data_IF_101146427812
#
_entry.id   IF_101146427812
#
_cell.length_a   1.000
_cell.length_b   1.000
_cell.length_c   1.000
_cell.angle_alpha   90.00
_cell.angle_beta   90.00
_cell.angle_gamma   90.00
#
_symmetry.space_group_name_H-M   'P 1'
#
loop_
_entity.id
_entity.type
_entity.pdbx_description
1 polymer ?
#
# COMPACT_ATOMS: atom_id res chain seq x y z
N UNK A 1 -2.07 -7.89 -5.22
CA UNK A 1 -2.05 -6.94 -3.96
C UNK A 1 -0.76 -7.43 -3.78
N UNK A 2 0.19 -6.43 -3.46
CA UNK A 2 1.38 -6.75 -2.49
C UNK A 2 1.93 -6.80 -1.37
N UNK A 3 2.59 -7.17 -0.44
CA UNK A 3 2.42 -7.42 1.15
C UNK A 3 1.08 -7.73 1.78
N UNK A 4 0.39 -8.90 0.87
CA UNK A 4 -1.13 -9.43 0.86
C UNK A 4 -1.59 -10.18 2.05
N UNK A 5 -0.54 -10.55 2.74
CA UNK A 5 -0.44 -11.85 3.98
C UNK A 5 -0.80 -11.36 5.32
N UNK A 6 -0.83 -9.64 5.27
CA UNK A 6 -1.13 -9.31 6.64
C UNK A 6 -1.41 -7.82 6.70
N UNK A 7 -2.08 -7.20 7.71
CA UNK A 7 -2.25 -5.91 7.69
C UNK A 7 -3.24 -5.18 6.90
N UNK A 8 -2.98 -3.85 6.46
CA UNK A 8 -3.79 -3.51 5.37
C UNK A 8 -3.83 -4.29 4.14
N UNK A 9 -2.61 -5.14 3.76
CA UNK A 9 -2.98 -5.61 2.52
C UNK A 9 -3.61 -6.82 2.46
N UNK A 10 -4.14 -7.55 3.41
CA UNK A 10 -4.88 -8.61 3.91
C UNK A 10 -5.88 -8.48 3.86
N UNK A 11 -6.58 -7.33 4.78
CA UNK A 11 -7.62 -6.80 3.92
C UNK A 11 -8.04 -6.40 3.02
N UNK A 12 -7.47 -5.36 2.56
CA UNK A 12 -7.25 -5.56 0.32
C UNK A 12 -7.48 -6.36 -0.19
N UNK A 13 -7.05 -7.45 0.16
CA UNK A 13 -6.93 -8.89 -0.43
C UNK A 13 -8.53 -9.35 -0.30
N UNK A 14 -9.31 -9.83 0.87
CA UNK A 14 -10.07 -9.82 1.72
C UNK A 14 -11.68 -9.07 1.01
N UNK A 15 -11.12 -7.48 0.74
CA UNK A 15 -12.06 -6.78 -0.15
C UNK A 15 -12.16 -6.94 -1.45
N UNK A 16 -11.41 -6.79 -2.43
CA UNK A 16 -11.10 -6.86 -3.21
C UNK A 16 -11.79 -8.64 -3.77
N UNK A 17 -11.43 -9.40 -3.35
CA UNK A 17 -12.18 -10.56 -3.67
C UNK A 17 -13.51 -10.84 -3.29
N UNK A 18 -13.82 -10.24 -2.32
CA UNK A 18 -15.58 -10.21 -2.07
C UNK A 18 -16.21 -9.03 -3.21
N UNK A 19 -15.79 -8.32 -3.42
CA UNK A 19 -15.47 -7.47 -4.90
C UNK A 19 -16.01 -8.05 -5.94
N UNK A 20 -15.61 -9.38 -6.12
CA UNK A 20 -15.71 -10.38 -7.52
C UNK A 20 -14.20 -10.52 -7.90
N UNK A 21 -13.02 -9.72 -8.13
CA UNK A 21 -11.77 -9.81 -7.97
C UNK A 21 -11.53 -11.31 -8.11
N UNK A 22 -10.48 -12.02 -9.02
CA UNK A 22 -9.49 -12.77 -8.50
C UNK A 22 -8.31 -12.26 -8.20
N UNK A 23 -7.76 -12.54 -7.01
CA UNK A 23 -6.61 -11.78 -6.47
C UNK A 23 -5.47 -12.50 -6.28
N UNK A 24 -4.44 -12.12 -6.83
CA UNK A 24 -3.01 -12.73 -6.68
C UNK A 24 -2.24 -11.65 -5.31
N UNK A 25 -2.43 -12.63 -4.39
CA UNK A 25 -2.03 -12.19 -3.58
C UNK A 25 -0.48 -12.32 -3.04
N UNK A 26 0.46 -11.30 -3.28
CA UNK A 26 1.89 -11.88 -3.44
C UNK A 26 2.26 -11.20 -1.75
N UNK A 27 3.24 -11.66 -1.61
CA UNK A 27 4.09 -11.49 -0.19
C UNK A 27 5.57 -12.61 -0.11
N UNK A 28 6.16 -12.10 0.32
CA UNK A 28 7.59 -12.63 1.15
C UNK A 28 7.88 -13.64 2.27
N UNK A 29 6.96 -13.92 3.25
CA UNK A 29 6.58 -14.72 4.15
C UNK A 29 5.46 -15.66 3.48
N UNK A 30 6.36 -17.05 2.91
CA UNK A 30 5.48 -18.29 2.53
C UNK A 30 4.43 -18.83 3.38
N UNK A 31 4.69 -18.80 4.52
CA UNK A 31 3.62 -19.81 5.79
C UNK A 31 2.83 -18.82 6.18
N UNK A 32 2.59 -17.75 5.92
CA UNK A 32 1.52 -16.20 6.12
C UNK A 32 0.97 -16.36 4.94
N UNK A 33 1.70 -15.98 3.81
CA UNK A 33 0.50 -15.95 2.71
C UNK A 33 0.12 -17.45 1.96
N UNK A 34 0.53 -18.36 2.46
CA UNK A 34 -0.20 -19.68 1.65
C UNK A 34 -1.53 -19.80 3.05
N UNK A 35 -0.81 -20.13 4.16
CA UNK A 35 -1.90 -20.08 5.13
C UNK A 35 -3.20 -19.09 5.18
N UNK A 36 -3.28 -17.82 4.73
CA UNK A 36 -3.92 -16.92 4.52
C UNK A 36 -4.98 -17.04 3.64
N UNK A 37 -4.08 -17.56 2.09
CA UNK A 37 -4.77 -17.83 0.51
C UNK A 37 -5.65 -18.96 1.50
N UNK A 38 -5.68 -19.89 1.62
CA UNK A 38 -6.26 -21.16 2.30
C UNK A 38 -7.51 -21.18 2.87
N UNK A 39 -7.22 -20.12 3.93
CA UNK A 39 -8.46 -19.34 4.76
C UNK A 39 -9.46 -18.75 3.90
N UNK A 40 -9.29 -17.58 3.02
CA UNK A 40 -10.15 -17.09 2.28
C UNK A 40 -10.75 -18.05 1.18
N UNK A 41 -10.01 -18.69 0.89
CA UNK A 41 -10.28 -20.12 -0.20
C UNK A 41 -11.20 -20.77 0.36
N UNK A 42 -11.25 -21.25 1.62
CA UNK A 42 -12.46 -21.74 2.31
C UNK A 42 -13.66 -21.00 2.40
N UNK A 43 -13.86 -19.55 2.39
CA UNK A 43 -14.81 -19.02 2.24
C UNK A 43 -15.01 -18.17 0.88
N UNK A 44 -14.86 -19.55 0.03
CA UNK A 44 -15.46 -19.11 -1.15
C UNK A 44 -14.46 -18.15 -2.00
N UNK A 45 -13.52 -17.18 -1.61
CA UNK A 45 -12.96 -16.24 -2.10
C UNK A 45 -11.92 -17.03 -3.08
N UNK A 46 -11.96 -16.14 -4.66
CA UNK A 46 -10.46 -16.07 -5.62
C UNK A 46 -9.49 -15.61 -4.88
N UNK A 47 -8.82 -16.48 -4.32
CA UNK A 47 -7.60 -16.01 -3.86
C UNK A 47 -6.42 -16.99 -4.30
N UNK A 48 -4.83 -16.55 -4.68
CA UNK A 48 -3.60 -17.51 -4.89
C UNK A 48 -2.61 -16.52 -4.08
N UNK A 49 -1.94 -17.08 -3.47
CA UNK A 49 -0.68 -17.39 -3.28
C UNK A 49 0.68 -17.17 -4.24
N UNK A 50 1.50 -15.96 -3.83
CA UNK A 50 2.62 -15.85 -4.47
C UNK A 50 3.55 -15.50 -3.99
N UNK A 51 4.58 -16.06 -3.68
CA UNK A 51 6.03 -15.70 -2.61
C UNK A 51 7.17 -15.34 -3.14
N UNK A 52 7.23 -14.14 -2.87
CA UNK A 52 7.70 -13.39 -4.24
C UNK A 52 8.86 -11.99 -3.00
N UNK A 53 10.22 -11.64 -3.23
CA UNK A 53 10.68 -10.72 -2.52
C UNK A 53 10.26 -9.70 -3.91
N UNK A 54 9.64 -8.80 -3.35
CA UNK A 54 9.32 -7.76 -4.57
C UNK A 54 10.66 -6.87 -5.10
N UNK A 55 11.50 -6.80 -4.33
CA UNK A 55 13.08 -6.05 -4.39
C UNK A 55 14.29 -7.39 -5.44
N UNK A 56 13.75 -8.54 -6.21
CA UNK A 56 14.12 -8.82 -7.28
C UNK A 56 13.49 -9.15 -8.58
N UNK A 57 13.94 -8.25 -9.27
CA UNK A 57 13.23 -7.59 -10.54
C UNK A 57 13.13 -8.59 -11.52
N UNK A 58 14.25 -9.83 -11.36
CA UNK A 58 13.91 -10.62 -12.33
C UNK A 58 12.51 -11.89 -11.97
N UNK A 59 12.25 -12.06 -10.89
CA UNK A 59 11.42 -12.77 -10.43
C UNK A 59 9.83 -11.74 -10.48
N UNK A 60 10.18 -10.64 -10.32
CA UNK A 60 8.86 -9.72 -10.49
C UNK A 60 8.16 -9.73 -11.36
N UNK A 61 9.28 -9.19 -12.56
CA UNK A 61 8.96 -9.94 -13.76
C UNK A 61 8.42 -11.17 -14.51
N UNK A 62 8.85 -12.07 -13.67
CA UNK A 62 8.42 -13.80 -13.94
C UNK A 62 7.30 -14.03 -13.64
N UNK A 63 6.94 -13.57 -12.48
CA UNK A 63 5.42 -13.47 -11.80
C UNK A 63 4.63 -12.80 -12.48
N UNK A 64 5.03 -11.75 -13.51
CA UNK A 64 4.11 -10.57 -14.07
C UNK A 64 3.59 -11.16 -15.37
N UNK A 65 4.25 -12.30 -16.66
CA UNK A 65 4.23 -12.92 -17.02
C UNK A 65 3.34 -14.00 -16.70
N UNK A 66 3.59 -14.80 -15.55
CA UNK A 66 2.50 -15.85 -15.62
C UNK A 66 0.91 -15.38 -15.06
N UNK A 67 1.04 -14.16 -14.83
CA UNK A 67 -0.31 -14.25 -14.32
C UNK A 67 -0.79 -13.52 -15.55
N UNK A 68 -2.48 -13.65 -15.64
CA UNK A 68 -3.16 -13.07 -16.43
C UNK A 68 -3.51 -11.40 -16.05
N UNK A 69 -4.10 -10.83 -17.53
CA UNK A 69 -3.82 -9.30 -17.26
C UNK A 69 -4.32 -8.98 -16.42
N UNK A 70 -3.49 -7.89 -15.48
CA UNK A 70 -3.78 -7.72 -14.03
C UNK A 70 -4.93 -5.98 -14.42
N UNK A 71 -6.04 -5.95 -13.93
CA UNK A 71 -6.98 -5.32 -14.12
C UNK A 71 -6.73 -3.97 -12.70
N UNK A 72 -6.34 -4.76 -12.01
CA UNK A 72 -6.31 -3.43 -10.82
C UNK A 72 -4.54 -4.19 -10.11
N UNK A 73 -3.56 -3.12 -9.94
CA UNK A 73 -2.47 -3.14 -9.42
C UNK A 73 -2.63 -2.36 -8.07
N UNK A 74 -2.35 -3.47 -6.64
CA UNK A 74 -2.36 -2.74 -5.66
C UNK A 74 -0.84 -2.67 -5.18
N UNK A 75 0.00 -1.59 -5.19
CA UNK A 75 1.12 -1.29 -4.33
C UNK A 75 1.20 -1.08 -3.08
N UNK A 76 1.13 -2.08 -1.98
CA UNK A 76 0.76 -2.39 -0.71
C UNK A 76 2.33 -2.23 0.33
N UNK A 77 3.15 -3.45 -0.40
CA UNK A 77 4.18 -3.62 0.55
C UNK A 77 4.96 -2.89 0.72
N UNK A 78 5.69 -2.57 1.62
CA UNK A 78 6.68 -1.79 2.22
C UNK A 78 7.05 -1.83 3.66
N UNK A 79 8.19 -1.32 3.88
CA UNK A 79 8.33 -1.43 5.05
C UNK A 79 8.78 -0.34 6.33
N UNK A 80 8.68 -0.09 7.71
CA UNK A 80 8.56 1.31 8.55
C UNK A 80 9.81 0.93 9.30
N UNK A 81 10.27 1.58 9.78
CA UNK A 81 11.06 1.54 11.03
C UNK A 81 11.73 2.66 11.30
N UNK A 82 11.86 3.28 13.02
CA UNK A 82 12.39 3.92 13.49
C UNK A 82 13.89 4.28 13.58
N UNK A 83 14.42 5.54 13.03
CA UNK A 83 15.45 6.05 13.21
C UNK A 83 15.84 7.41 13.66
N UNK A 84 16.41 8.13 14.73
CA UNK A 84 16.25 9.53 15.27
C UNK A 84 17.32 9.70 14.17
N UNK A 85 16.90 10.99 14.09
CA UNK A 85 17.35 12.29 12.82
C UNK A 85 19.18 12.30 12.90
N UNK A 86 19.91 11.88 14.13
CA UNK A 86 20.92 11.90 14.35
C UNK A 86 21.67 10.51 14.05
N UNK A 87 21.27 10.01 14.22
CA UNK A 87 21.92 7.82 13.79
C UNK A 87 21.38 7.36 11.96
N UNK A 88 20.29 8.14 11.79
CA UNK A 88 19.87 7.69 10.32
C UNK A 88 20.99 7.76 9.31
N UNK A 89 21.16 6.46 8.64
CA UNK A 89 21.94 6.41 7.89
C UNK A 89 21.46 6.07 6.10
N UNK A 90 22.76 6.96 5.13
CA UNK A 90 22.04 6.12 3.55
C UNK A 90 21.94 4.61 3.40
N UNK A 91 22.59 3.79 4.25
CA UNK A 91 21.64 2.46 3.90
C UNK A 91 20.27 2.43 4.27
N UNK A 92 19.86 3.12 5.09
CA UNK A 92 18.68 2.90 5.79
C UNK A 92 17.54 3.93 4.56
N UNK A 93 18.08 4.95 3.86
CA UNK A 93 17.89 5.48 2.65
C UNK A 93 17.73 4.25 1.87
N UNK A 94 18.34 4.19 1.59
CA UNK A 94 18.48 3.03 0.25
C UNK A 94 17.50 1.86 0.23
N UNK A 95 17.50 1.34 1.81
CA UNK A 95 16.93 0.32 2.05
C UNK A 95 15.26 0.90 2.06
N UNK A 96 14.66 1.57 2.36
CA UNK A 96 13.58 2.42 2.47
C UNK A 96 13.16 2.64 1.11
N UNK A 97 13.59 2.89 0.24
CA UNK A 97 13.53 3.36 -1.33
C UNK A 97 13.45 2.55 -1.88
N UNK A 98 14.44 1.17 -1.70
CA UNK A 98 14.43 0.16 -3.11
C UNK A 98 12.78 -0.71 -2.13
N UNK A 99 12.08 -0.92 -1.04
CA UNK A 99 11.30 -1.19 -0.76
C UNK A 99 9.41 -1.06 -1.36
N UNK A 100 9.87 0.84 -0.55
CA UNK A 100 8.47 1.56 -0.48
C UNK A 100 8.58 2.31 -1.99
N UNK A 101 9.78 1.99 -2.84
CA UNK A 101 9.54 3.15 -4.14
C UNK A 101 9.75 2.29 -5.53
N UNK A 102 11.16 1.37 -5.04
CA UNK A 102 11.55 0.94 -6.54
C UNK A 102 11.07 -0.14 -6.68
N UNK A 103 10.90 -1.16 -5.72
CA UNK A 103 9.60 -2.63 -5.56
C UNK A 103 8.19 -2.03 -6.72
N UNK A 104 8.14 -1.25 -6.24
CA UNK A 104 6.36 -0.74 -6.42
C UNK A 104 6.37 -0.03 -7.69
N UNK A 105 7.84 0.75 -8.45
CA UNK A 105 7.77 1.49 -9.39
C UNK A 105 8.06 0.32 -10.52
N UNK A 106 8.74 -1.26 -10.69
CA UNK A 106 9.20 -1.84 -11.05
C UNK A 106 7.75 -2.61 -11.41
N UNK A 107 7.18 -3.18 -10.32
CA UNK A 107 5.98 -3.36 -10.74
C UNK A 107 4.94 -3.16 -11.66
N UNK A 108 4.72 -1.70 -11.41
CA UNK A 108 3.92 -0.77 -11.94
C UNK A 108 4.05 -0.93 -13.18
N UNK A 109 5.60 -0.34 -13.97
CA UNK A 109 6.30 -0.60 -15.02
C UNK A 109 5.86 -2.19 -15.68
N UNK A 110 6.28 -3.38 -15.13
CA UNK A 110 6.16 -4.86 -15.54
C UNK A 110 4.27 -4.97 -15.85
N UNK A 111 3.89 -4.69 -14.82
CA UNK A 111 2.14 -5.03 -15.33
C UNK A 111 1.20 -3.99 -15.81
N UNK A 112 1.74 -2.70 -15.86
CA UNK A 112 0.74 -1.54 -16.96
C UNK A 112 1.94 -2.19 -18.86
N UNK A 113 2.75 -2.73 -18.79
CA UNK A 113 2.71 -3.39 -20.26
C UNK A 113 1.57 -4.34 -20.93
N UNK A 114 1.35 -4.88 -19.70
CA UNK A 114 0.00 -5.85 -20.23
C UNK A 114 -1.33 -5.85 -19.44
N UNK A 115 -1.37 -4.64 -19.02
CA UNK A 115 -2.68 -3.87 -18.08
C UNK A 115 -3.66 -3.86 -19.76
N UNK A 116 -4.97 -3.73 -18.75
CA UNK A 116 -5.81 -3.67 -20.73
C UNK A 116 -5.95 -2.25 -20.17
N UNK A 117 -6.44 -1.48 -21.09
CA UNK A 117 -7.08 0.06 -20.68
C UNK A 117 -8.31 -0.22 -19.62
N UNK A 118 -8.36 1.36 -19.07
CA UNK A 118 -9.00 1.38 -18.42
C UNK A 118 -8.75 0.81 -17.01
N UNK A 119 -7.62 0.30 -16.38
CA UNK A 119 -7.13 -0.35 -15.85
C UNK A 119 -6.93 0.60 -14.72
N UNK A 120 -6.36 0.08 -13.38
CA UNK A 120 -6.25 0.99 -11.83
C UNK A 120 -5.35 0.46 -11.52
N UNK A 121 -4.28 1.54 -10.89
CA UNK A 121 -3.03 1.48 -9.97
C UNK A 121 -3.28 1.80 -8.68
N UNK A 122 -3.36 1.47 -7.41
CA UNK A 122 -3.32 2.01 -6.23
C UNK A 122 -1.91 1.96 -5.50
N UNK A 123 -1.22 3.00 -5.02
CA UNK A 123 -0.16 2.50 -4.52
C UNK A 123 -0.55 3.24 -3.15
N UNK A 124 -0.19 2.24 -1.83
CA UNK A 124 -0.26 2.90 -0.29
C UNK A 124 1.34 3.61 0.46
N UNK A 125 1.08 4.97 -0.23
CA UNK A 125 1.85 5.71 0.73
C UNK A 125 1.67 5.65 2.16
N UNK A 126 1.67 7.70 2.73
CA UNK A 126 1.57 7.37 4.61
C UNK A 126 1.25 8.74 4.53
N UNK A 127 0.51 9.20 5.50
CA UNK A 127 0.39 10.47 6.31
C UNK A 127 1.69 11.11 5.82
N UNK A 128 2.31 10.36 6.62
CA UNK A 128 3.96 10.87 6.88
C UNK A 128 4.48 11.28 6.07
N UNK A 129 4.22 11.35 4.70
CA UNK A 129 4.74 11.70 3.59
C UNK A 129 5.11 13.64 4.42
N UNK A 130 3.82 14.09 4.76
CA UNK A 130 3.67 15.64 5.16
C UNK A 130 4.42 15.82 5.74
N UNK A 131 5.33 15.00 6.87
CA UNK A 131 6.40 15.39 8.00
C UNK A 131 6.30 14.31 8.70
N UNK A 132 6.91 13.80 9.34
CA UNK A 132 7.06 13.05 10.82
C UNK A 132 8.31 12.92 11.18
N UNK A 133 7.98 12.63 12.75
CA UNK A 133 9.99 12.36 13.55
C UNK A 133 10.23 11.33 13.66
N UNK A 134 11.69 10.80 13.98
CA UNK A 134 12.43 10.16 13.89
C UNK A 134 12.52 8.91 12.41
N UNK A 135 11.78 8.97 11.36
CA UNK A 135 11.73 8.40 10.22
C UNK A 135 11.65 8.87 9.15
N UNK A 136 13.12 9.55 8.90
CA UNK A 136 13.25 10.94 7.83
C UNK A 136 13.40 9.94 6.81
N UNK A 137 13.75 8.36 6.19
CA UNK A 137 14.25 7.51 5.64
C UNK A 137 12.65 7.33 5.11
N UNK A 138 11.62 7.01 5.78
CA UNK A 138 10.61 6.88 5.25
C UNK A 138 9.69 7.96 4.89
N UNK A 139 10.18 8.87 5.41
CA UNK A 139 8.92 10.10 4.74
C UNK A 139 9.75 10.50 3.64
N UNK A 140 10.81 10.44 3.27
CA UNK A 140 11.33 10.54 2.20
C UNK A 140 10.83 9.67 0.74
N UNK A 141 10.75 8.17 1.54
CA UNK A 141 10.17 7.25 0.65
C UNK A 141 8.70 7.55 0.03
N UNK A 142 8.04 7.72 1.23
CA UNK A 142 6.54 7.82 1.06
C UNK A 142 6.16 8.95 0.11
N UNK A 143 6.99 9.94 0.12
CA UNK A 143 7.07 11.65 -0.60
C UNK A 143 7.44 10.97 -2.28
N UNK A 144 8.40 10.33 -2.70
CA UNK A 144 8.80 9.76 -3.71
C UNK A 144 7.65 8.71 -4.26
N UNK A 145 7.02 8.24 -3.70
CA UNK A 145 6.01 7.80 -4.29
C UNK A 145 4.69 8.39 -4.62
N UNK A 146 4.84 9.55 -3.77
CA UNK A 146 3.28 10.60 -4.00
C UNK A 146 3.54 11.05 -5.40
N UNK A 147 5.35 11.77 -5.74
CA UNK A 147 5.33 11.57 -6.73
C UNK A 147 5.58 10.97 -8.48
N UNK A 148 5.68 9.88 -7.93
CA UNK A 148 5.77 8.89 -8.15
C UNK A 148 4.33 8.33 -8.79
N UNK A 149 3.60 8.62 -8.24
CA UNK A 149 1.75 8.30 -8.60
C UNK A 149 1.51 9.16 -9.23
N UNK A 150 2.00 10.54 -9.10
CA UNK A 150 1.11 11.87 -10.07
C UNK A 150 2.24 11.24 -11.04
N UNK A 151 3.42 11.30 -11.49
CA UNK A 151 3.88 10.58 -12.82
C UNK A 151 3.71 9.89 -13.61
N UNK A 152 3.33 8.73 -13.28
CA UNK A 152 2.45 7.66 -13.66
C UNK A 152 1.26 7.98 -14.20
N UNK A 153 0.74 8.52 -13.47
CA UNK A 153 -0.92 8.96 -13.83
C UNK A 153 -0.79 9.56 -14.93
N UNK A 154 -0.23 10.24 -15.17
CA UNK A 154 0.21 11.42 -16.14
C UNK A 154 1.02 10.52 -18.06
N UNK A 155 1.79 10.00 -17.19
CA UNK A 155 2.12 8.38 -18.25
C UNK A 155 0.81 7.72 -19.18
N UNK A 156 0.14 6.89 -18.36
CA UNK A 156 -0.66 5.87 -18.58
C UNK A 156 -2.23 6.86 -18.72
N UNK A 157 -2.37 7.89 -18.55
CA UNK A 157 -3.54 8.56 -18.96
C UNK A 157 -4.26 8.08 -20.53
N UNK A 158 -3.62 8.61 -21.59
CA UNK A 158 -4.21 7.75 -22.86
C UNK A 158 -4.39 6.93 -23.10
N UNK A 159 -3.82 5.96 -21.76
CA UNK A 159 -4.72 4.41 -21.79
C UNK A 159 -6.17 4.26 -20.79
N UNK A 160 -5.94 5.38 -20.67
CA UNK A 160 -7.62 5.33 -19.23
C UNK A 160 -7.01 4.83 -18.05
N UNK A 161 -5.61 4.11 -18.03
CA UNK A 161 -5.42 3.50 -16.69
C UNK A 161 -5.08 4.89 -16.09
N UNK A 162 -6.01 4.69 -14.83
CA UNK A 162 -5.91 5.92 -13.57
C UNK A 162 -4.77 5.32 -12.51
N UNK A 163 -4.15 6.04 -12.08
CA UNK A 163 -3.11 5.82 -10.96
C UNK A 163 -3.52 6.85 -9.43
N UNK A 164 -3.96 6.23 -7.97
CA UNK A 164 -4.22 7.45 -7.37
C UNK A 164 -2.98 6.19 -6.00
N UNK A 165 -2.89 7.63 -5.17
CA UNK A 165 -2.27 7.23 -4.23
C UNK A 165 -3.40 6.88 -2.51
N UNK A 166 -3.24 5.88 -1.64
CA UNK A 166 -3.77 6.31 -0.64
C UNK A 166 -3.25 7.06 0.59
N UNK A 167 -3.21 7.83 1.31
CA UNK A 167 -2.00 7.75 2.67
C UNK A 167 -2.87 7.69 3.53
N UNK A 168 -3.10 6.29 4.38
CA UNK A 168 -3.03 6.12 5.79
C UNK A 168 -2.38 6.91 6.91
N UNK A 169 -3.41 6.79 7.91
CA UNK A 169 -2.79 7.17 9.15
C UNK A 169 -2.39 6.61 10.09
N UNK A 170 -2.90 6.77 11.35
CA UNK A 170 -2.79 5.58 12.32
C UNK A 170 -3.66 4.62 11.88
N UNK A 171 -3.33 2.91 11.87
CA UNK A 171 -4.19 2.14 11.44
C UNK A 171 -3.73 0.62 12.39
N UNK A 172 -4.36 0.20 13.09
CA UNK A 172 -4.91 -0.55 13.98
C UNK A 172 -3.93 -2.29 13.45
N UNK A 173 -2.46 -2.42 12.95
CA UNK A 173 -2.04 -3.25 12.49
C UNK A 173 -1.09 -3.97 13.45
N UNK A 174 -0.79 -5.24 13.24
CA UNK A 174 0.56 -5.89 13.96
C UNK A 174 1.84 -4.84 14.54
N UNK A 175 1.60 -3.73 14.15
CA UNK A 175 3.09 -2.75 14.04
C UNK A 175 2.53 -1.85 15.01
N UNK A 176 1.29 -1.34 15.04
CA UNK A 176 0.94 -0.42 16.06
C UNK A 176 0.67 -1.59 17.40
N UNK A 177 0.33 -2.52 17.38
CA UNK A 177 -0.45 -3.61 18.67
C UNK A 177 1.23 -4.18 19.32
N UNK A 178 2.33 -4.06 18.58
CA UNK A 178 3.56 -4.06 19.24
C UNK A 178 4.48 -2.62 20.20
N UNK A 179 3.69 -1.29 20.22
CA UNK A 179 3.65 -0.45 20.91
C UNK A 179 3.34 -0.88 22.71
N UNK A 180 4.04 0.25 23.71
CA UNK A 180 3.59 0.18 24.61
C UNK A 180 2.40 0.76 25.13
N UNK A 181 1.63 0.80 25.75
CA UNK A 181 0.37 1.57 26.44
C UNK A 181 0.12 2.65 26.43
N UNK A 182 1.42 3.16 26.74
CA UNK A 182 2.07 4.93 27.03
C UNK A 182 1.92 5.17 25.52
N UNK A 183 3.10 4.70 24.72
CA UNK A 183 3.37 5.27 23.40
C UNK A 183 1.83 4.86 22.50
N UNK A 184 1.20 4.20 22.55
CA UNK A 184 -0.35 3.42 22.32
C UNK A 184 -1.28 5.31 22.49
N UNK A 185 -1.78 5.06 23.81
CA UNK A 185 -2.63 6.33 24.26
C UNK A 185 -2.11 7.77 23.68
N UNK A 186 -0.44 7.80 23.60
CA UNK A 186 0.04 9.08 23.03
C UNK A 186 -0.07 9.57 21.95
N UNK A 187 -0.12 8.23 20.78
CA UNK A 187 -0.39 8.40 19.51
C UNK A 187 -1.73 8.20 19.07
N UNK A 188 -2.49 7.60 19.90
CA UNK A 188 -3.98 7.96 19.51
C UNK A 188 -4.48 9.50 20.23
N UNK A 189 -3.93 10.23 20.72
CA UNK A 189 -4.40 11.19 21.39
C UNK A 189 -3.76 12.57 20.49
N UNK A 190 -3.07 12.10 19.26
CA UNK A 190 -2.98 12.98 18.16
C UNK A 190 -4.08 12.39 17.02
N UNK A 191 -5.18 11.51 17.03
CA UNK A 191 -5.81 11.93 16.36
C UNK A 191 -7.02 12.37 16.44
N UNK A 192 -7.48 13.65 15.52
CA UNK A 192 -8.80 14.38 15.87
C UNK A 192 -10.05 13.18 16.02
N UNK A 193 -10.23 11.83 15.31
CA UNK A 193 -10.73 10.86 15.69
C UNK A 193 -11.05 10.39 17.46
N UNK A 194 -10.15 10.61 17.82
CA UNK A 194 -9.29 9.83 18.78
C UNK A 194 -9.16 7.91 18.87
N UNK A 195 -9.46 7.81 17.29
CA UNK A 195 -9.04 6.74 17.90
C UNK A 195 -8.19 6.33 16.47
N UNK A 196 -7.80 5.08 16.28
CA UNK A 196 -6.79 3.99 15.07
C UNK A 196 -7.74 3.59 14.22
N UNK A 197 -7.65 3.29 12.89
CA UNK A 197 -8.34 2.96 11.42
C UNK A 197 -8.24 1.91 11.87
N UNK A 198 -9.14 0.96 11.07
CA UNK A 198 -9.25 -0.56 10.65
C UNK A 198 -8.18 -0.51 9.21
N UNK A 199 -7.62 -1.92 9.18
CA UNK A 199 -7.52 -1.54 8.10
C UNK A 199 -8.63 -2.03 6.83
N UNK A 200 -9.41 -2.33 7.00
CA UNK A 200 -10.93 -2.42 6.74
C UNK A 200 -10.85 -0.94 5.91
N UNK A 201 -11.08 0.21 6.84
CA UNK A 201 -11.24 1.40 6.28
C UNK A 201 -10.28 1.88 5.16
N UNK A 202 -8.56 0.80 5.09
CA UNK A 202 -7.96 1.28 4.03
C UNK A 202 -8.53 0.39 2.67
N UNK A 203 -9.04 -0.70 3.15
CA UNK A 203 -9.44 -1.86 2.05
C UNK A 203 -10.52 -1.22 1.51
N UNK A 204 -11.17 0.04 1.43
CA UNK A 204 -12.37 0.55 1.51
C UNK A 204 -11.98 1.42 0.34
N UNK A 205 -11.19 2.20 0.72
CA UNK A 205 -11.02 3.30 -0.05
C UNK A 205 -10.01 2.79 -1.47
N UNK A 206 -9.41 1.44 -1.22
CA UNK A 206 -8.48 0.86 -2.43
C UNK A 206 -9.97 -0.17 -3.38
N UNK A 207 -10.86 -0.28 -2.77
CA UNK A 207 -12.26 -0.69 -3.53
C UNK A 207 -12.77 0.38 -3.93
N UNK A 208 -12.74 1.73 -3.83
CA UNK A 208 -13.90 2.74 -4.37
C UNK A 208 -12.28 3.26 -5.36
N UNK A 209 -11.20 3.33 -5.14
CA UNK A 209 -10.14 3.76 -6.64
C UNK A 209 -10.04 2.23 -7.25
N UNK A 210 -10.34 1.12 -7.14
CA UNK A 210 -10.27 -0.18 -7.90
C UNK A 210 -11.57 -0.36 -9.02
N UNK A 211 -12.97 0.56 -8.29
CA UNK A 211 -14.01 0.26 -9.12
C UNK A 211 -14.03 1.06 -10.42
N UNK A 212 -14.45 0.75 -11.41
CA UNK A 212 -15.12 0.87 -12.63
C UNK A 212 -15.72 2.32 -12.62
N UNK A 213 -16.31 2.33 -11.66
CA UNK A 213 -17.53 3.86 -11.65
C UNK A 213 -16.41 5.04 -11.41
N UNK A 214 -15.25 4.59 -10.76
CA UNK A 214 -14.25 6.09 -10.42
C UNK A 214 -13.58 6.21 -11.64
N UNK A 215 -14.06 6.92 -12.45
CA UNK A 215 -13.61 7.44 -14.20
C UNK A 215 -12.68 8.29 -14.34
N UNK A 216 -12.83 9.38 -13.25
CA UNK A 216 -12.48 10.48 -13.34
C UNK A 216 -11.20 11.12 -12.41
N UNK A 217 -10.82 10.16 -11.42
CA UNK A 217 -9.84 10.57 -10.34
C UNK A 217 -8.75 10.10 -11.05
N UNK A 218 -7.52 10.62 -11.03
CA UNK A 218 -5.44 10.05 -11.34
C UNK A 218 -5.02 11.07 -10.64
N UNK A 219 -3.69 10.93 -10.48
CA UNK A 219 -2.62 11.68 -9.41
C UNK A 219 -2.95 11.99 -8.58
N UNK A 220 -4.28 11.66 -7.75
CA UNK A 220 -4.69 12.23 -6.32
C UNK A 220 -4.15 10.98 -5.58
N UNK A 221 -4.28 11.90 -4.09
CA UNK A 221 -4.09 11.22 -2.67
C UNK A 221 -4.89 11.49 -1.68
N UNK A 222 -5.71 10.05 -1.24
CA UNK A 222 -6.29 10.40 -0.78
C UNK A 222 -6.13 9.82 0.66
N UNK A 223 -6.45 10.83 1.97
CA UNK A 223 -6.24 10.75 3.38
C UNK A 223 -7.08 9.94 3.69
N UNK A 224 -6.51 8.59 4.28
CA UNK A 224 -7.61 7.90 5.13
C UNK A 224 -6.82 7.35 6.70
N UNK A 225 -6.81 9.02 7.52
CA UNK A 225 -6.27 9.69 8.45
C UNK A 225 -6.87 9.92 9.81
N UNK A 226 -8.26 9.74 9.79
CA UNK A 226 -9.07 10.16 11.07
C UNK A 226 -9.03 11.93 11.11
N UNK A 227 -8.48 12.35 10.26
CA UNK A 227 -8.07 13.87 9.99
C UNK A 227 -6.64 14.86 10.45
N UNK A 228 -5.90 13.30 10.83
CA UNK A 228 -4.13 14.19 11.32
C UNK A 228 -3.77 14.88 10.66
N UNK A 229 -4.21 14.65 8.92
CA UNK A 229 -3.43 15.48 8.01
C UNK A 229 -3.73 17.22 7.93
N UNK A 230 -5.23 17.79 8.85
CA UNK A 230 -6.03 18.86 8.59
C UNK A 230 -5.01 19.73 9.67
N UNK A 231 -3.71 19.41 10.49
CA UNK A 231 -3.38 20.08 11.40
C UNK A 231 -4.66 20.48 12.22
N UNK A 232 -4.02 21.22 13.18
CA UNK A 232 -5.00 21.90 14.31
C UNK A 232 -5.38 20.82 15.72
N UNK A 233 -4.53 19.88 16.39
CA UNK A 233 -4.51 19.27 17.61
C UNK A 233 -4.22 20.31 18.54
N UNK A 234 -4.58 21.57 18.60
CA UNK A 234 -4.21 22.87 19.82
C UNK A 234 -5.14 23.16 19.43
N UNK A 235 -6.13 23.04 20.32
CA UNK A 235 -6.92 23.85 21.16
C UNK A 235 -7.21 23.48 22.55
#
# INVERSE_FOLDING_TARGET
VTGGASGMGLATVERLARDGFSVAMVDRDRALAEREAQRLQAMGLAVQAHVLDLTDEAAVRALVDQLSPVQVLVNNAGIFDERKFDVVSSADFRRAYEVNLIAAATLTQAVSQQMPDGGRIVNIASRAYLGARNHPHYVASKAALVGYTRASAMELAPRGILVNAIAPGLIDTPILRALTPERLAAQLALQPTGKAGQPEDIAQAVSFFASAQTGFITGQVLFVDGGKSLGGSGA
#
